data_IF_510886531981
#
_entry.id   IF_510886531981
#
_cell.length_a   1.000
_cell.length_b   1.000
_cell.length_c   1.000
_cell.angle_alpha   90.00
_cell.angle_beta   90.00
_cell.angle_gamma   90.00
#
_symmetry.space_group_name_H-M   'P 1'
#
loop_
_entity.id
_entity.type
_entity.pdbx_description
1 polymer ?
#
# COMPACT_ATOMS: atom_id res chain seq x y z
N UNK A 1 -19.65 2.27 9.50
CA UNK A 1 -20.52 2.73 8.50
C UNK A 1 -19.77 2.74 7.28
N UNK A 2 -19.14 3.33 6.91
CA UNK A 2 -18.24 4.38 5.87
C UNK A 2 -17.32 3.68 5.27
N UNK A 3 -16.83 2.58 6.03
CA UNK A 3 -15.45 1.39 5.29
C UNK A 3 -16.27 0.35 4.67
N UNK A 4 -17.30 -0.04 4.88
CA UNK A 4 -18.16 -0.61 3.80
C UNK A 4 -18.32 -0.27 2.71
N UNK A 5 -18.58 1.00 2.52
CA UNK A 5 -18.71 1.57 1.26
C UNK A 5 -17.37 2.22 0.63
N UNK A 6 -16.48 2.20 1.22
CA UNK A 6 -15.53 2.17 0.53
C UNK A 6 -14.64 0.88 -0.03
N UNK A 7 -14.50 -0.12 0.41
CA UNK A 7 -14.52 -1.54 0.06
C UNK A 7 -15.41 -2.27 -1.02
N UNK A 8 -16.86 -1.52 -1.07
CA UNK A 8 -17.76 -1.89 -2.30
C UNK A 8 -17.52 -0.94 -3.42
N UNK A 9 -17.09 -0.14 -3.33
CA UNK A 9 -16.35 1.16 -4.31
C UNK A 9 -15.24 0.15 -5.11
N UNK A 10 -14.57 -0.36 -4.58
CA UNK A 10 -13.31 -0.99 -5.11
C UNK A 10 -13.85 -2.30 -5.61
N UNK A 11 -14.81 -3.23 -4.90
CA UNK A 11 -15.10 -4.34 -5.49
C UNK A 11 -16.41 -4.48 -7.02
N UNK A 12 -16.73 -3.00 -7.07
CA UNK A 12 -17.40 -3.17 -8.46
C UNK A 12 -16.92 -2.85 -9.68
N UNK A 13 -15.75 -1.81 -9.35
CA UNK A 13 -14.45 -1.59 -10.51
C UNK A 13 -13.76 -2.68 -11.09
N UNK A 14 -13.54 -3.69 -10.64
CA UNK A 14 -12.80 -4.94 -10.96
C UNK A 14 -13.69 -5.96 -11.86
N UNK A 15 -15.04 -5.30 -12.60
CA UNK A 15 -16.03 -5.83 -13.75
C UNK A 15 -15.43 -5.88 -15.16
N UNK A 16 -14.50 -5.03 -15.48
CA UNK A 16 -14.65 -4.65 -16.87
C UNK A 16 -13.39 -5.12 -17.53
N UNK A 17 -12.55 -6.21 -17.96
CA UNK A 17 -12.32 -6.59 -18.66
C UNK A 17 -12.02 -5.38 -20.12
N UNK A 18 -11.39 -4.51 -20.03
CA UNK A 18 -10.88 -3.58 -20.93
C UNK A 18 -9.53 -4.07 -21.31
N UNK A 19 -8.75 -4.09 -22.42
CA UNK A 19 -7.94 -4.23 -23.41
C UNK A 19 -7.26 -2.77 -23.04
N UNK A 20 -6.43 -2.84 -21.83
CA UNK A 20 -5.91 -1.41 -21.22
C UNK A 20 -4.94 -0.48 -22.39
N UNK A 21 -5.18 0.17 -22.78
CA UNK A 21 -4.25 1.24 -23.72
C UNK A 21 -3.87 1.94 -23.00
N UNK A 22 -2.18 2.06 -23.03
CA UNK A 22 -1.29 3.03 -22.09
C UNK A 22 -2.27 4.65 -21.87
N UNK A 23 -2.63 5.05 -20.84
CA UNK A 23 -3.30 6.21 -20.45
C UNK A 23 -2.54 7.48 -21.22
N UNK A 24 -3.32 7.42 -22.15
CA UNK A 24 -3.32 9.12 -22.55
C UNK A 24 -2.70 10.33 -21.84
N UNK A 25 -1.59 10.58 -21.52
CA UNK A 25 -1.10 11.51 -20.50
C UNK A 25 -2.35 13.06 -20.88
N UNK A 26 -2.98 13.21 -19.91
CA UNK A 26 -3.79 14.78 -20.17
C UNK A 26 -2.75 15.76 -19.64
N UNK A 27 -2.59 16.81 -20.04
CA UNK A 27 -1.47 17.70 -19.52
C UNK A 27 -2.04 18.17 -18.18
N UNK A 28 -3.38 19.04 -18.14
CA UNK A 28 -4.23 19.42 -17.36
C UNK A 28 -4.37 18.26 -15.92
N UNK A 29 -4.38 16.96 -16.03
CA UNK A 29 -4.04 15.87 -15.01
C UNK A 29 -2.60 15.87 -14.27
N UNK A 30 -1.30 15.98 -15.38
CA UNK A 30 -0.07 16.42 -15.22
C UNK A 30 -0.27 17.32 -13.90
N UNK A 31 -0.39 18.43 -14.46
CA UNK A 31 -0.53 19.92 -13.57
C UNK A 31 -1.05 19.40 -12.05
N UNK A 32 -2.06 18.81 -12.23
CA UNK A 32 -2.93 18.22 -11.05
C UNK A 32 -1.97 17.68 -9.86
N UNK A 33 -1.72 16.57 -10.91
CA UNK A 33 -0.77 15.33 -10.27
C UNK A 33 0.47 16.37 -9.47
N UNK A 34 1.45 17.17 -10.51
CA UNK A 34 2.40 17.66 -10.03
C UNK A 34 2.12 18.60 -8.82
N UNK A 35 0.88 19.55 -8.94
CA UNK A 35 0.51 19.92 -7.53
C UNK A 35 0.46 19.34 -6.38
N UNK A 36 -0.42 17.97 -6.62
CA UNK A 36 -0.70 16.64 -5.43
C UNK A 36 1.22 16.36 -4.90
N UNK A 37 2.24 16.03 -6.00
CA UNK A 37 3.08 15.55 -5.72
C UNK A 37 3.86 16.70 -5.00
N UNK A 38 3.95 18.38 -5.46
CA UNK A 38 4.60 19.26 -4.80
C UNK A 38 3.95 19.57 -3.61
N UNK A 39 3.16 18.49 -2.79
CA UNK A 39 3.15 19.10 -0.93
C UNK A 39 4.55 18.08 -0.09
N UNK A 40 4.46 17.32 -1.07
CA UNK A 40 6.00 16.23 -0.38
C UNK A 40 7.31 17.22 -0.69
N UNK A 41 8.42 17.12 0.37
CA UNK A 41 9.60 18.24 0.44
C UNK A 41 10.26 17.00 -0.84
N UNK A 42 10.27 16.03 -0.57
CA UNK A 42 10.77 15.07 -1.54
C UNK A 42 10.03 14.56 -2.22
N UNK A 43 9.71 14.72 -3.32
CA UNK A 43 8.89 14.11 -4.37
C UNK A 43 9.57 12.66 -4.94
N UNK A 44 10.33 12.87 -5.49
CA UNK A 44 11.21 11.32 -6.10
C UNK A 44 10.88 10.35 -4.95
N UNK A 45 10.62 9.87 -3.49
CA UNK A 45 10.31 9.31 -3.60
C UNK A 45 9.07 8.53 -3.63
N UNK A 46 8.26 8.95 -4.56
CA UNK A 46 6.65 8.74 -4.98
C UNK A 46 6.81 8.01 -6.71
N UNK A 47 8.56 7.93 -7.09
CA UNK A 47 8.68 6.88 -7.84
C UNK A 47 8.83 5.68 -7.89
N UNK A 48 9.01 4.97 -6.29
CA UNK A 48 9.21 3.90 -6.06
C UNK A 48 7.67 3.67 -5.01
N UNK A 49 6.76 4.47 -4.75
CA UNK A 49 5.78 4.56 -4.03
C UNK A 49 4.91 3.08 -4.03
N UNK A 50 4.84 2.17 -4.86
CA UNK A 50 4.53 1.04 -5.66
C UNK A 50 5.32 -0.39 -5.14
N UNK A 51 6.45 0.38 -4.97
CA UNK A 51 7.82 -0.74 -4.67
C UNK A 51 7.09 -0.65 -3.34
N UNK A 52 7.66 0.22 -2.35
CA UNK A 52 7.25 0.24 -1.22
C UNK A 52 6.03 -0.90 -0.83
N UNK A 53 6.91 -1.77 0.09
CA UNK A 53 6.12 -2.58 1.05
C UNK A 53 5.11 -1.92 2.06
N UNK A 54 4.47 -2.60 3.04
CA UNK A 54 3.49 -1.63 3.81
C UNK A 54 4.80 -1.32 5.21
N UNK A 55 6.00 -2.43 5.63
CA UNK A 55 6.48 -2.20 6.48
C UNK A 55 8.01 -0.91 6.52
N UNK A 56 8.32 -0.84 5.01
CA UNK A 56 9.07 0.10 4.87
C UNK A 56 8.73 1.43 4.52
N UNK A 57 7.10 1.71 4.84
CA UNK A 57 6.71 2.93 5.01
C UNK A 57 6.33 3.02 6.61
N UNK A 58 5.99 1.90 7.22
CA UNK A 58 5.44 1.79 8.64
C UNK A 58 7.29 2.20 9.53
N UNK A 59 7.96 1.38 9.12
CA UNK A 59 9.33 1.71 10.22
C UNK A 59 9.75 2.69 9.52
N UNK A 60 9.77 3.34 8.11
CA UNK A 60 10.52 4.47 8.12
C UNK A 60 9.65 5.80 8.28
N UNK A 61 9.97 7.02 9.52
CA UNK A 61 9.39 7.78 9.72
C UNK A 61 9.45 8.93 8.39
N UNK A 62 10.87 8.92 7.74
CA UNK A 62 10.68 10.03 6.77
C UNK A 62 9.82 9.88 5.85
N UNK A 63 9.97 8.57 5.29
CA UNK A 63 9.07 8.09 4.08
C UNK A 63 7.58 8.52 4.72
N UNK A 64 6.80 8.02 6.09
CA UNK A 64 5.81 8.34 6.22
C UNK A 64 5.53 9.63 6.14
N UNK A 65 6.49 10.21 6.11
CA UNK A 65 6.18 11.71 6.59
C UNK A 65 5.95 12.29 4.95
N UNK A 66 6.98 12.14 4.01
CA UNK A 66 6.41 12.35 2.84
C UNK A 66 5.04 11.84 1.91
N UNK A 67 4.57 10.85 2.54
CA UNK A 67 4.01 10.38 2.22
C UNK A 67 1.99 11.20 2.42
N UNK A 68 2.24 11.12 4.38
CA UNK A 68 1.35 11.65 4.94
C UNK A 68 1.19 13.16 4.02
N UNK A 69 2.17 13.80 3.73
CA UNK A 69 2.11 15.08 3.46
C UNK A 69 1.18 15.26 2.12
N UNK A 70 1.51 14.51 1.20
CA UNK A 70 0.66 14.23 -0.22
C UNK A 70 -1.44 14.15 0.26
N UNK A 71 -0.99 12.79 1.44
CA UNK A 71 -2.35 12.65 1.78
C UNK A 71 -3.21 13.82 2.60
N UNK A 72 -2.42 14.64 2.56
CA UNK A 72 -2.82 15.82 3.74
C UNK A 72 -3.30 17.11 2.76
N UNK A 73 -2.88 16.99 1.40
CA UNK A 73 -2.30 18.32 0.47
C UNK A 73 -3.85 18.69 0.31
N UNK A 74 -3.92 19.86 0.28
CA UNK A 74 -5.18 20.82 -0.02
C UNK A 74 -5.42 20.65 -1.47
N UNK A 75 -4.53 20.38 -2.31
CA UNK A 75 -4.66 19.91 -3.62
C UNK A 75 -6.16 19.41 -4.17
N UNK A 76 -7.29 19.72 -5.32
CA UNK A 76 -7.91 19.21 -5.94
C UNK A 76 -7.30 18.01 -6.87
N UNK A 77 -8.19 16.95 -6.37
CA UNK A 77 -8.08 15.85 -7.04
C UNK A 77 -9.20 15.26 -8.00
N UNK A 78 -9.40 16.31 -8.93
CA UNK A 78 -10.21 16.41 -10.12
C UNK A 78 -10.29 15.08 -10.95
N UNK A 79 -8.91 15.19 -11.22
CA UNK A 79 -8.50 14.07 -12.45
C UNK A 79 -8.62 12.48 -11.36
N UNK A 80 -9.12 11.20 -12.06
CA UNK A 80 -8.95 9.91 -11.89
C UNK A 80 -7.73 9.48 -10.98
N UNK A 81 -6.54 10.05 -12.17
CA UNK A 81 -5.56 9.74 -11.35
C UNK A 81 -5.12 10.41 -10.45
N UNK A 82 -5.11 11.08 -10.30
CA UNK A 82 -5.30 12.02 -8.67
C UNK A 82 -5.91 10.84 -7.68
N UNK A 83 -7.23 10.62 -8.11
CA UNK A 83 -7.83 10.27 -7.14
C UNK A 83 -7.32 8.82 -6.69
N UNK A 84 -6.94 7.77 -7.87
CA UNK A 84 -6.60 6.80 -7.02
C UNK A 84 -5.03 7.02 -6.51
N UNK A 85 -3.97 7.86 -6.99
CA UNK A 85 -3.14 7.84 -6.03
C UNK A 85 -3.58 8.15 -4.74
N UNK A 86 -4.31 8.97 -4.22
CA UNK A 86 -4.51 10.08 -3.46
C UNK A 86 -5.48 8.92 -2.58
N UNK A 87 -6.24 7.93 -2.91
CA UNK A 87 -6.63 7.15 -2.77
C UNK A 87 -5.80 5.41 -1.68
N UNK A 88 -5.18 5.66 -2.87
CA UNK A 88 -3.98 4.32 -2.45
C UNK A 88 -2.75 4.76 -1.21
N UNK A 89 -2.49 6.10 -1.32
CA UNK A 89 -1.43 6.72 -0.36
C UNK A 89 -2.13 6.86 0.82
N UNK A 90 -3.49 7.12 1.02
CA UNK A 90 -4.63 7.39 1.94
C UNK A 90 -4.35 6.16 2.74
N UNK A 91 -4.74 5.27 1.66
CA UNK A 91 -4.64 3.65 2.62
C UNK A 91 -3.82 2.97 3.09
N UNK A 92 -2.57 3.21 2.43
CA UNK A 92 -1.11 3.00 3.33
C UNK A 92 -1.08 3.94 4.52
N UNK A 93 -1.37 5.38 4.45
CA UNK A 93 -1.39 6.42 5.74
C UNK A 93 -1.91 5.55 6.99
N UNK A 94 -3.77 5.29 6.71
CA UNK A 94 -4.71 4.75 7.26
C UNK A 94 -4.22 3.84 8.28
N UNK A 95 -3.74 2.60 8.04
CA UNK A 95 -3.32 1.26 7.84
C UNK A 95 -2.15 1.55 9.01
N UNK A 96 -1.21 2.30 8.48
CA UNK A 96 0.17 2.64 9.29
C UNK A 96 -0.72 3.35 10.97
N UNK A 97 -1.23 4.25 10.62
CA UNK A 97 -1.85 5.07 11.87
C UNK A 97 -3.24 4.17 12.75
N UNK A 98 -3.75 3.08 12.06
CA UNK A 98 -4.56 2.20 13.27
C UNK A 98 -3.59 1.54 13.26
N UNK A 99 -2.17 0.48 12.89
CA UNK A 99 -1.33 -0.60 13.54
C UNK A 99 -0.58 0.23 14.36
N UNK A 100 0.00 1.60 14.54
CA UNK A 100 0.61 2.31 15.05
C UNK A 100 0.41 2.50 16.54
N UNK A 101 -1.11 2.88 16.41
CA UNK A 101 -1.97 2.94 17.72
C UNK A 101 -2.07 1.64 18.98
N UNK A 102 -1.96 0.81 17.76
CA UNK A 102 -2.55 -0.72 18.26
C UNK A 102 -1.00 -1.56 18.58
N UNK A 103 -0.61 -1.66 17.49
CA UNK A 103 1.07 -2.49 17.61
C UNK A 103 2.30 -2.17 18.04
N UNK A 104 2.18 -0.73 17.91
CA UNK A 104 3.88 0.06 17.70
C UNK A 104 4.56 -0.88 19.17
N UNK A 105 3.87 -1.40 20.10
CA UNK A 105 5.25 -1.19 21.72
C UNK A 105 5.60 -2.64 21.20
N UNK A 106 4.64 -3.83 19.95
CA UNK A 106 4.91 -5.08 20.27
C UNK A 106 5.22 -5.56 18.91
N UNK A 107 5.04 -4.72 17.60
CA UNK A 107 5.34 -4.87 16.47
C UNK A 107 6.67 -3.96 15.73
N UNK A 108 7.89 -4.37 16.45
CA UNK A 108 9.21 -3.90 15.84
C UNK A 108 9.48 -4.38 14.49
N UNK A 109 10.76 -3.63 13.96
CA UNK A 109 11.32 -4.15 12.64
C UNK A 109 11.46 -5.58 12.66
N UNK A 110 12.70 -5.64 14.13
CA UNK A 110 13.26 -6.67 14.52
C UNK A 110 12.07 -8.21 14.86
N UNK A 111 11.09 -7.97 15.39
CA UNK A 111 10.36 -9.15 15.05
C UNK A 111 9.39 -9.06 14.10
N UNK A 112 9.39 -8.36 13.41
CA UNK A 112 9.01 -9.04 11.86
C UNK A 112 9.75 -9.30 11.42
N UNK A 113 10.93 -9.37 10.85
CA UNK A 113 11.93 -10.03 10.69
C UNK A 113 12.37 -11.23 10.84
N UNK A 114 12.47 -11.50 12.38
CA UNK A 114 12.19 -12.42 13.01
C UNK A 114 11.11 -13.50 12.42
N UNK A 115 9.77 -13.33 12.42
CA UNK A 115 8.63 -13.94 11.76
C UNK A 115 9.04 -14.35 10.21
N UNK A 116 9.28 -13.18 9.54
CA UNK A 116 9.47 -13.43 8.55
C UNK A 116 10.42 -14.20 7.65
N UNK A 117 11.96 -14.46 8.75
CA UNK A 117 12.55 -15.23 8.25
C UNK A 117 12.24 -16.70 8.78
N UNK A 118 11.74 -17.04 9.34
CA UNK A 118 10.98 -18.17 9.54
C UNK A 118 10.32 -18.68 8.61
N UNK A 119 9.07 -18.13 8.33
CA UNK A 119 8.29 -18.60 6.98
C UNK A 119 8.86 -18.16 5.70
N UNK A 120 9.39 -17.70 5.15
CA UNK A 120 10.40 -17.47 4.15
C UNK A 120 10.88 -18.64 3.79
N UNK A 121 11.05 -19.80 4.45
CA UNK A 121 11.67 -21.38 4.22
C UNK A 121 10.94 -21.80 3.88
N UNK A 122 9.38 -21.49 3.06
CA UNK A 122 8.51 -21.78 2.62
C UNK A 122 8.57 -22.04 1.19
N UNK A 123 8.86 -22.54 -0.09
CA UNK A 123 8.62 -22.54 -1.24
C UNK A 123 7.93 -21.77 -1.75
N UNK A 124 7.53 -20.65 -3.04
CA UNK A 124 7.38 -20.45 -4.03
C UNK A 124 7.13 -21.04 -4.86
N UNK A 125 5.42 -21.51 -5.62
CA UNK A 125 5.64 -22.20 -6.44
C UNK A 125 6.20 -21.52 -7.86
N UNK A 126 6.54 -22.02 -8.74
CA UNK A 126 7.00 -21.08 -9.95
C UNK A 126 6.24 -20.67 -10.94
N UNK A 127 6.42 -19.15 -11.18
CA UNK A 127 5.31 -18.44 -12.45
C UNK A 127 5.60 -19.04 -13.19
N UNK A 128 4.30 -19.38 -14.14
CA UNK A 128 3.77 -17.80 -14.12
C UNK A 128 2.15 -18.22 -13.93
N UNK A 129 1.45 -19.23 -12.58
CA UNK A 129 0.36 -19.17 -12.99
C UNK A 129 0.14 -18.60 -11.36
N UNK A 130 1.07 -18.13 -10.63
CA UNK A 130 0.86 -17.59 -9.37
C UNK A 130 0.40 -16.33 -9.36
N UNK A 131 -0.51 -15.78 -8.35
CA UNK A 131 -0.90 -14.58 -7.87
C UNK A 131 0.07 -14.16 -7.02
N UNK A 132 0.45 -13.47 -7.07
CA UNK A 132 2.11 -12.49 -6.32
C UNK A 132 1.41 -11.55 -4.90
N UNK A 133 -0.07 -11.52 -5.04
CA UNK A 133 -0.90 -11.39 -4.04
C UNK A 133 -1.54 -12.73 -3.31
N UNK A 134 -1.78 -13.60 -3.77
CA UNK A 134 -1.52 -15.41 -2.75
C UNK A 134 -0.61 -15.42 -1.84
N UNK A 135 -0.95 -15.03 -0.72
CA UNK A 135 -0.11 -15.00 0.29
C UNK A 135 -0.65 -16.02 1.61
N UNK A 136 -1.77 -16.57 1.02
CA UNK A 136 -2.44 -17.32 1.93
C UNK A 136 -2.11 -18.51 2.93
N UNK A 137 -1.02 -19.09 2.77
CA UNK A 137 -0.07 -20.04 3.47
C UNK A 137 1.23 -19.19 4.07
N UNK A 138 1.50 -18.50 3.22
CA UNK A 138 2.55 -17.34 4.12
C UNK A 138 1.94 -16.75 5.01
N UNK A 139 0.99 -16.11 5.41
CA UNK A 139 0.15 -15.42 6.18
C UNK A 139 -0.39 -16.12 7.63
N UNK A 140 -0.73 -17.61 7.10
CA UNK A 140 -1.03 -18.35 8.20
C UNK A 140 0.36 -18.68 8.88
N UNK A 141 1.36 -19.03 8.14
CA UNK A 141 2.31 -19.03 8.93
C UNK A 141 3.17 -17.88 9.77
N UNK A 142 3.25 -16.21 9.13
CA UNK A 142 3.12 -15.46 10.05
C UNK A 142 2.00 -15.33 11.27
N UNK A 143 1.11 -15.58 11.46
CA UNK A 143 0.10 -15.48 12.24
C UNK A 143 0.63 -16.41 13.10
N UNK A 144 0.82 -17.97 12.91
CA UNK A 144 1.00 -18.85 13.67
C UNK A 144 2.85 -18.81 14.62
N UNK A 145 3.38 -17.67 13.90
CA UNK A 145 5.37 -17.27 14.54
C UNK A 145 4.57 -16.20 15.56
N UNK A 146 3.58 -15.07 15.43
CA UNK A 146 3.11 -14.19 15.93
C UNK A 146 2.73 -14.52 17.05
N UNK A 147 2.09 -15.50 17.31
CA UNK A 147 1.52 -16.23 18.34
C UNK A 147 2.23 -16.63 19.27
N UNK A 148 3.57 -17.03 19.01
CA UNK A 148 4.67 -17.84 19.97
C UNK A 148 5.17 -16.59 19.94
N UNK A 149 5.23 -15.49 20.30
CA UNK A 149 5.68 -14.15 20.73
C UNK A 149 5.24 -14.32 21.93
N UNK A 150 6.36 -14.13 23.08
CA UNK A 150 6.04 -13.86 24.30
C UNK A 150 5.31 -12.85 25.11
N UNK A 151 5.49 -11.67 24.22
CA UNK A 151 4.56 -11.05 24.56
C UNK A 151 3.83 -10.22 23.92
N UNK A 152 2.84 -10.87 23.03
CA UNK A 152 1.37 -10.75 22.26
C UNK A 152 0.49 -11.84 22.74
N UNK A 153 -0.65 -11.14 23.11
CA UNK A 153 -1.90 -11.41 23.58
C UNK A 153 -2.37 -12.12 22.32
N UNK A 154 -3.73 -13.14 21.99
CA UNK A 154 -4.64 -13.58 21.53
C UNK A 154 -5.23 -12.33 20.62
N UNK A 155 -5.72 -10.88 21.30
CA UNK A 155 -6.16 -9.71 20.43
C UNK A 155 -4.74 -9.34 19.64
N UNK A 156 -3.49 -9.14 20.37
CA UNK A 156 -2.61 -8.86 19.23
C UNK A 156 -2.49 -9.45 17.90
N UNK A 157 -2.62 -10.78 18.29
CA UNK A 157 -2.52 -11.72 17.16
C UNK A 157 -3.53 -11.93 15.96
N UNK A 158 -4.76 -11.97 16.87
CA UNK A 158 -5.95 -11.42 15.98
C UNK A 158 -6.11 -9.81 14.67
N UNK A 159 -5.20 -9.02 15.92
CA UNK A 159 -4.99 -7.62 14.99
C UNK A 159 -3.94 -7.83 13.67
N UNK A 160 -2.79 -8.47 14.28
CA UNK A 160 -1.88 -9.07 12.79
C UNK A 160 -2.58 -9.95 11.92
N UNK A 161 -3.63 -10.53 12.07
CA UNK A 161 -4.35 -10.96 11.00
C UNK A 161 -4.96 -10.23 10.20
N UNK A 162 -5.39 -9.52 10.70
CA UNK A 162 -6.55 -8.62 10.27
C UNK A 162 -5.17 -7.00 9.54
N UNK A 163 -4.54 -7.22 9.68
CA UNK A 163 -2.82 -6.45 8.80
C UNK A 163 -3.01 -6.92 7.89
N UNK A 164 -2.49 -8.45 8.06
CA UNK A 164 -2.30 -9.35 6.71
C UNK A 164 -3.40 -9.16 5.77
N UNK A 165 -4.54 -9.62 6.60
CA UNK A 165 -5.99 -9.15 5.37
C UNK A 165 -5.80 -7.83 4.39
N UNK A 166 -5.16 -6.84 5.18
CA UNK A 166 -5.19 -5.39 4.79
C UNK A 166 -4.48 -5.57 3.60
N UNK A 167 -3.11 -5.70 3.93
CA UNK A 167 -1.75 -5.86 2.52
C UNK A 167 -2.36 -6.72 1.93
N UNK A 168 -2.70 -8.02 1.72
CA UNK A 168 -3.39 -8.76 0.67
C UNK A 168 -4.22 -7.81 0.03
N UNK A 169 -5.82 -7.02 0.39
CA UNK A 169 -6.23 -5.83 -0.32
C UNK A 169 -5.52 -4.56 -0.95
N UNK A 170 -4.08 -4.47 0.11
CA UNK A 170 -3.08 -3.48 -0.88
C UNK A 170 -2.43 -3.84 -2.01
N UNK A 171 -1.93 -4.96 -2.60
CA UNK A 171 -1.51 -5.40 -3.27
C UNK A 171 -2.22 -5.77 -4.25
N UNK A 172 -3.23 -5.99 -4.01
CA UNK A 172 -4.30 -5.89 -5.83
C UNK A 172 -4.38 -4.30 -5.79
N UNK A 173 -4.70 -3.66 -5.33
CA UNK A 173 -4.71 -2.07 -5.46
C UNK A 173 -3.09 -2.02 -5.81
N UNK A 174 -2.31 -2.09 -5.66
CA UNK A 174 -1.11 -1.68 -6.38
C UNK A 174 -1.17 -2.08 -8.17
N UNK A 175 -1.48 -3.32 -8.05
CA UNK A 175 -1.58 -3.92 -9.67
C UNK A 175 -2.07 -2.97 -10.46
N UNK A 176 -3.42 -3.17 -9.60
CA UNK A 176 -4.90 -2.13 -10.43
C UNK A 176 -3.93 -0.60 -11.09
N UNK A 177 -4.09 0.38 -9.91
CA UNK A 177 -3.48 1.42 -9.83
C UNK A 177 -2.52 1.68 -10.62
N UNK A 178 -1.35 0.77 -10.10
CA UNK A 178 0.05 1.13 -10.59
C UNK A 178 0.16 1.48 -11.69
N UNK A 179 -0.50 0.60 -12.82
CA UNK A 179 -0.32 0.88 -14.21
C UNK A 179 -0.97 2.22 -14.52
N UNK A 180 -2.02 2.87 -14.12
CA UNK A 180 -2.54 3.95 -13.90
C UNK A 180 -1.44 5.60 -13.90
N UNK A 181 -1.10 5.14 -12.80
CA UNK A 181 -0.96 6.25 -11.72
C UNK A 181 1.26 6.29 -12.49
N UNK A 182 1.44 5.37 -12.72
CA UNK A 182 2.80 5.14 -12.81
C UNK A 182 3.62 6.03 -13.86
N UNK A 183 2.57 6.12 -15.11
CA UNK A 183 3.03 7.14 -16.21
C UNK A 183 2.97 8.51 -15.78
N UNK A 184 2.03 8.83 -14.81
CA UNK A 184 1.85 10.54 -14.41
C UNK A 184 2.85 10.85 -13.52
N UNK A 185 3.65 9.88 -12.37
CA UNK A 185 4.48 9.94 -11.41
C UNK A 185 5.72 10.19 -12.79
N UNK A 186 6.03 9.16 -13.51
CA UNK A 186 7.20 9.81 -14.49
C UNK A 186 7.18 10.43 -15.29
N UNK A 187 6.13 10.99 -15.43
CA UNK A 187 5.93 12.52 -16.52
C UNK A 187 6.06 13.76 -15.08
N UNK A 188 5.48 13.48 -14.15
CA UNK A 188 6.45 14.93 -13.17
C UNK A 188 7.62 14.96 -13.04
N UNK A 189 7.48 13.36 -12.18
CA UNK A 189 9.45 13.12 -11.51
C UNK A 189 10.13 13.28 -12.83
N UNK A 190 9.85 12.44 -13.69
CA UNK A 190 11.10 12.58 -14.69
C UNK A 190 11.54 13.51 -15.74
N UNK A 191 10.46 14.75 -15.80
CA UNK A 191 10.92 15.84 -16.56
C UNK A 191 11.72 17.16 -15.35
N UNK A 192 11.65 16.25 -14.11
CA UNK A 192 13.03 17.50 -13.02
C UNK A 192 14.08 17.14 -13.07
#
# INVERSE_FOLDING_TARGET
MFYYYFLLFFFLLGGASCQQEVPTLIPKCIDEFSQLLGCAKNETVFQHIYDYDFFDVYFDRALYSEIAKVVNCPAAASCNVSMFFKSYVSFQISLIDLFDKQLQTRLTKKTYDEIVKTCNRIPQPPLPFYDPCDTADRDKCLVQEAAKLPNWSEKDVKLFEHLLSYLHAKCKMKDEQGRFVKPYIDAVIGSS
#
